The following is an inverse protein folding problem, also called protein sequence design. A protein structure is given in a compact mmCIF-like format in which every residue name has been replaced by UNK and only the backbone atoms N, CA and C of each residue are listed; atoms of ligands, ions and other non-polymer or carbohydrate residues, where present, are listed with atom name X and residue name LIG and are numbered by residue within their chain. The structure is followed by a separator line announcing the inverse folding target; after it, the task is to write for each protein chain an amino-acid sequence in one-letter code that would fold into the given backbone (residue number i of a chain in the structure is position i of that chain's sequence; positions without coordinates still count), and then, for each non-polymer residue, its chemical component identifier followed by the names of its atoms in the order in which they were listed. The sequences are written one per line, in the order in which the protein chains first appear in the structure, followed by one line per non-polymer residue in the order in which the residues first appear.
data_IF_808126327908
#
_entry.id   IF_808126327908
#
_cell.length_a   1.000
_cell.length_b   1.000
_cell.length_c   1.000
_cell.angle_alpha   90.00
_cell.angle_beta   90.00
_cell.angle_gamma   90.00
#
_symmetry.space_group_name_H-M   'P 1'
#
loop_
_entity.id
_entity.type
_entity.pdbx_description
1 polymer ?
#
# COMPACT_ATOMS: atom_id res chain seq x y z
N UNK A 1 23.33 -6.91 -6.02
CA UNK A 1 23.51 -5.75 -6.25
C UNK A 1 23.44 -4.71 -4.86
N UNK A 2 22.14 -4.13 -4.97
CA UNK A 2 21.62 -3.12 -4.26
C UNK A 2 21.13 -3.39 -2.78
N UNK A 3 21.15 -4.60 -2.57
CA UNK A 3 20.75 -5.35 -1.34
C UNK A 3 21.75 -5.41 -0.09
N UNK A 4 23.45 -5.85 -1.48
CA UNK A 4 24.44 -5.89 -0.23
C UNK A 4 24.93 -4.72 0.14
N UNK A 5 24.98 -4.36 -0.77
CA UNK A 5 25.67 -2.72 -0.31
C UNK A 5 24.74 -1.83 1.01
N UNK A 6 23.86 -1.66 0.90
CA UNK A 6 22.56 -1.54 1.89
C UNK A 6 23.40 -2.27 3.27
N UNK A 7 22.92 -3.54 3.48
CA UNK A 7 23.60 -4.55 4.40
C UNK A 7 25.20 -4.02 4.69
N UNK A 8 25.80 -4.02 4.07
CA UNK A 8 27.27 -3.21 4.48
C UNK A 8 27.34 -2.33 5.06
N UNK A 9 26.49 -0.59 5.17
CA UNK A 9 25.84 0.37 5.26
C UNK A 9 25.70 0.29 7.07
N UNK A 10 24.65 -0.39 6.62
CA UNK A 10 23.80 -0.98 8.06
C UNK A 10 24.78 -1.44 9.35
N UNK A 11 25.57 -2.41 8.42
CA UNK A 11 26.77 -3.00 9.62
C UNK A 11 27.51 -1.83 10.04
N UNK A 12 28.21 -1.26 9.23
CA UNK A 12 29.07 0.09 9.47
C UNK A 12 29.05 0.62 10.55
N UNK A 13 27.38 0.97 10.06
CA UNK A 13 26.55 1.99 11.07
C UNK A 13 26.50 1.59 12.97
N UNK A 14 25.90 0.18 12.76
CA UNK A 14 26.16 -0.58 13.84
C UNK A 14 27.26 -0.83 14.44
N UNK A 15 28.22 -1.14 13.60
CA UNK A 15 30.01 -1.10 14.40
C UNK A 15 30.42 0.11 14.74
N UNK A 16 29.36 1.42 14.37
CA UNK A 16 30.37 2.72 14.73
C UNK A 16 30.02 2.72 16.07
N UNK A 17 29.66 2.20 17.30
CA UNK A 17 29.02 2.23 18.44
C UNK A 17 27.95 2.91 18.61
N UNK A 18 26.89 2.77 17.80
CA UNK A 18 26.13 3.83 18.14
C UNK A 18 24.52 2.68 18.36
N UNK A 19 25.06 1.69 18.85
CA UNK A 19 23.95 0.64 19.87
C UNK A 19 23.38 1.05 20.89
N UNK A 20 21.96 1.79 21.23
CA UNK A 20 21.47 2.46 22.09
C UNK A 20 20.55 0.93 22.48
N UNK A 21 20.64 1.12 23.50
CA UNK A 21 19.73 -0.18 24.39
C UNK A 21 18.09 0.01 24.26
N UNK A 22 17.75 0.48 23.34
CA UNK A 22 16.76 0.49 23.54
C UNK A 22 15.80 0.26 22.59
N UNK A 23 14.49 -0.72 22.58
CA UNK A 23 14.13 -1.50 21.43
C UNK A 23 13.70 -0.38 20.14
N UNK A 24 13.72 -0.76 19.05
CA UNK A 24 13.33 0.30 17.83
C UNK A 24 11.68 0.42 18.25
N UNK A 25 11.88 1.35 17.12
CA UNK A 25 9.99 1.87 17.29
C UNK A 25 9.76 2.46 15.77
N UNK A 26 10.65 2.29 15.10
CA UNK A 26 10.68 3.26 13.56
C UNK A 26 11.52 2.28 12.82
N UNK A 27 10.64 1.92 11.53
CA UNK A 27 11.26 0.72 10.46
C UNK A 27 12.48 1.65 9.43
N UNK A 28 12.80 0.86 8.92
CA UNK A 28 14.27 0.74 8.01
C UNK A 28 14.21 2.15 7.24
N UNK A 29 12.90 2.37 6.48
CA UNK A 29 12.81 3.64 5.43
C UNK A 29 12.49 4.74 6.63
N UNK A 30 11.88 4.91 7.45
CA UNK A 30 11.43 6.17 8.33
C UNK A 30 13.16 6.36 8.80
N UNK A 31 14.34 5.09 9.03
CA UNK A 31 15.52 5.33 9.23
C UNK A 31 16.28 6.15 8.52
N UNK A 32 16.24 5.86 7.18
CA UNK A 32 16.70 6.46 6.13
C UNK A 32 16.67 7.67 6.04
N UNK A 33 14.95 7.82 5.77
CA UNK A 33 14.64 9.50 5.87
C UNK A 33 14.81 10.61 6.84
N UNK A 34 15.14 9.77 7.84
CA UNK A 34 15.50 10.60 8.71
C UNK A 34 16.87 10.98 9.17
N UNK A 35 17.85 10.31 8.39
CA UNK A 35 19.53 10.44 7.57
C UNK A 35 19.54 11.30 6.86
N UNK A 36 19.08 11.44 5.73
CA UNK A 36 18.64 12.56 4.98
C UNK A 36 18.14 13.53 5.32
N UNK A 37 17.12 13.65 5.50
CA UNK A 37 16.91 15.09 5.84
C UNK A 37 17.42 15.38 7.20
N UNK A 38 17.97 14.85 8.26
CA UNK A 38 18.43 14.93 9.55
C UNK A 38 19.72 15.86 8.75
N UNK A 39 20.68 15.22 8.51
CA UNK A 39 22.02 15.62 7.56
C UNK A 39 21.40 16.83 6.72
N UNK A 40 20.83 16.84 5.31
CA UNK A 40 20.05 18.35 4.84
C UNK A 40 20.00 19.41 5.59
N UNK A 41 19.35 19.00 6.56
CA UNK A 41 18.81 19.98 7.69
C UNK A 41 20.11 20.98 8.20
N UNK A 42 21.17 20.00 9.61
CA UNK A 42 22.10 20.08 10.22
C UNK A 42 22.99 20.72 9.64
N UNK A 43 22.97 20.32 7.79
CA UNK A 43 24.10 21.45 6.66
C UNK A 43 23.66 22.48 6.60
N UNK A 44 22.20 22.83 6.42
CA UNK A 44 21.46 24.06 5.99
C UNK A 44 21.69 25.10 7.27
N UNK A 45 21.37 24.77 8.47
CA UNK A 45 21.59 25.06 9.58
C UNK A 45 22.85 25.90 9.95
N UNK A 46 23.88 24.71 10.48
CA UNK A 46 25.36 25.11 10.07
C UNK A 46 25.69 26.37 9.20
N UNK A 47 25.25 26.05 8.14
CA UNK A 47 25.24 26.93 6.83
C UNK A 47 24.65 28.70 7.26
N UNK A 48 23.36 28.60 8.33
CA UNK A 48 22.85 29.97 8.46
C UNK A 48 23.14 30.23 9.76
N UNK A 49 23.86 30.20 10.46
CA UNK A 49 24.39 29.99 11.82
C UNK A 49 25.43 31.23 11.60
N UNK A 50 26.02 31.87 11.37
CA UNK A 50 26.65 33.08 11.17
C UNK A 50 25.48 34.23 11.11
N UNK A 51 24.52 34.10 10.24
CA UNK A 51 23.78 34.72 10.28
C UNK A 51 22.44 35.29 11.25
N UNK A 52 22.22 34.25 11.64
CA UNK A 52 20.94 34.01 12.47
C UNK A 52 21.18 32.84 13.43
N UNK A 53 22.25 32.81 14.15
CA UNK A 53 22.20 31.77 15.18
C UNK A 53 21.43 31.25 16.05
N UNK A 54 20.34 31.56 16.49
CA UNK A 54 19.47 31.04 16.96
C UNK A 54 18.22 30.26 16.48
N UNK A 55 17.91 30.70 15.01
CA UNK A 55 17.60 29.40 14.29
C UNK A 55 17.96 28.15 13.64
N UNK A 56 19.55 29.01 13.24
CA UNK A 56 20.65 27.96 13.19
C UNK A 56 20.61 26.72 14.49
N UNK A 57 21.05 27.51 15.62
CA UNK A 57 20.96 26.39 16.70
C UNK A 57 19.82 25.53 16.63
N UNK A 58 18.36 26.05 16.71
CA UNK A 58 17.16 25.08 16.34
C UNK A 58 17.21 24.16 15.56
N UNK A 59 17.26 24.50 14.43
CA UNK A 59 17.21 24.02 13.01
C UNK A 59 18.52 22.83 13.24
N UNK A 60 19.58 23.11 13.83
CA UNK A 60 20.91 21.89 14.32
C UNK A 60 20.39 20.70 15.10
N UNK A 61 19.54 21.53 16.09
CA UNK A 61 19.00 20.43 17.05
C UNK A 61 17.81 19.62 16.97
N UNK A 62 17.01 20.20 15.47
CA UNK A 62 16.13 19.17 15.03
C UNK A 62 16.75 18.24 14.16
N UNK A 63 17.97 18.77 13.24
CA UNK A 63 18.52 17.74 12.66
C UNK A 63 19.76 16.68 13.13
N UNK A 64 20.30 17.04 14.34
CA UNK A 64 21.09 16.10 15.41
C UNK A 64 19.76 15.37 15.71
N UNK A 65 18.16 15.59 15.97
CA UNK A 65 17.58 14.50 16.99
C UNK A 65 16.90 13.49 15.01
N UNK A 66 17.07 13.71 14.62
CA UNK A 66 17.03 13.30 13.35
C UNK A 66 17.77 12.37 12.78
N UNK A 67 18.76 12.59 12.91
CA UNK A 67 20.22 11.77 12.69
C UNK A 67 19.62 10.64 14.07
N UNK A 68 19.96 11.13 14.85
CA UNK A 68 19.93 10.46 16.22
C UNK A 68 18.85 8.68 16.00
N UNK A 69 17.77 9.59 15.68
CA UNK A 69 16.54 8.76 15.74
C UNK A 69 16.93 8.01 14.51
N UNK A 70 17.39 8.23 13.30
CA UNK A 70 17.39 7.79 12.14
C UNK A 70 18.56 6.48 12.15
N UNK A 71 19.90 6.85 13.10
CA UNK A 71 20.87 6.14 13.60
C UNK A 71 20.59 5.06 14.83
N UNK A 72 19.59 5.08 14.94
CA UNK A 72 19.68 4.55 16.21
C UNK A 72 17.84 3.46 16.41
N UNK A 73 17.22 3.66 15.57
CA UNK A 73 15.77 3.51 15.20
C UNK A 73 15.07 3.19 16.53
N UNK A 74 15.12 4.25 17.10
CA UNK A 74 14.05 5.17 18.38
C UNK A 74 13.98 6.20 18.04
N UNK A 75 12.75 6.28 18.37
CA UNK A 75 12.00 7.83 18.23
C UNK A 75 11.09 7.91 19.57
N UNK A 76 11.93 8.57 20.28
CA UNK A 76 11.17 8.95 21.51
C UNK A 76 9.39 9.61 21.62
N UNK A 77 9.07 10.75 20.69
CA UNK A 77 7.66 10.60 20.13
C UNK A 77 6.89 9.59 19.91
N UNK A 78 7.20 8.78 19.32
CA UNK A 78 6.52 7.78 18.77
C UNK A 78 6.00 7.01 20.34
N UNK A 79 7.42 6.59 21.02
CA UNK A 79 6.97 6.15 22.34
C UNK A 79 6.48 6.57 23.22
N UNK A 80 6.05 8.38 23.40
CA UNK A 80 5.52 8.79 23.77
C UNK A 80 4.06 8.60 23.56
N UNK A 81 3.66 8.24 22.29
CA UNK A 81 2.23 8.26 21.24
C UNK A 81 2.14 6.22 21.04
N UNK A 82 2.19 5.68 21.94
CA UNK A 82 2.60 4.57 21.81
C UNK A 82 2.56 3.81 20.44
N UNK A 83 3.32 4.44 19.44
CA UNK A 83 3.43 4.11 17.96
C UNK A 83 4.96 3.40 17.92
N UNK A 84 4.54 2.25 17.11
CA UNK A 84 5.40 1.15 16.66
C UNK A 84 5.41 1.21 14.94
N UNK A 85 6.47 1.28 14.39
CA UNK A 85 6.53 0.65 12.88
C UNK A 85 7.29 0.10 12.62
N UNK A 86 7.70 -0.42 13.22
CA UNK A 86 8.68 -1.81 13.23
C UNK A 86 8.01 -3.26 12.80
N UNK A 87 6.36 -3.01 13.39
CA UNK A 87 5.74 -4.24 12.94
C UNK A 87 4.60 -3.94 11.76
N UNK A 88 4.59 -3.33 10.95
CA UNK A 88 3.55 -3.19 9.81
C UNK A 88 1.98 -4.18 9.94
N UNK A 89 1.25 -3.26 10.29
CA UNK A 89 -0.38 -4.48 10.90
C UNK A 89 -0.66 -3.95 9.32
N UNK A 90 -1.47 -5.27 8.50
CA UNK A 90 -2.56 -5.70 7.53
C UNK A 90 -3.44 -4.45 8.06
N UNK A 91 -3.89 -3.71 6.55
CA UNK A 91 -4.90 -3.11 6.36
C UNK A 91 -6.16 -3.89 6.07
N UNK A 92 -7.27 -4.06 6.62
CA UNK A 92 -7.83 -4.66 6.14
C UNK A 92 -9.14 -3.70 5.93
N UNK A 93 -9.85 -3.78 4.43
CA UNK A 93 -10.65 -2.98 3.85
C UNK A 93 -12.41 -4.25 3.61
N UNK A 94 -13.31 -3.53 4.14
CA UNK A 94 -14.58 -4.27 3.85
C UNK A 94 -15.53 -3.65 3.32
N UNK A 95 -16.49 -4.08 2.44
CA UNK A 95 -17.14 -2.75 1.51
C UNK A 95 -18.43 -3.84 0.93
N UNK A 96 -19.87 -3.47 1.22
CA UNK A 96 -20.67 -4.05 0.42
C UNK A 96 -21.35 -3.58 -0.33
N UNK A 97 -21.71 -4.18 -1.40
CA UNK A 97 -22.55 -2.75 -2.24
C UNK A 97 -23.37 -3.81 -3.21
N UNK A 98 -24.51 -3.33 -3.70
CA UNK A 98 -25.67 -4.17 -4.27
C UNK A 98 -25.44 -3.16 -5.21
N UNK A 99 -25.73 -4.41 -7.08
CA UNK A 99 -25.82 -3.69 -8.21
C UNK A 99 -26.86 -3.72 -9.31
N UNK A 100 -27.32 -3.08 -9.75
CA UNK A 100 -28.68 -3.55 -10.83
C UNK A 100 -27.81 -4.64 -11.77
N UNK A 101 -27.55 -5.38 -11.71
CA UNK A 101 -27.20 -6.29 -12.87
C UNK A 101 -27.02 -7.84 -12.31
N UNK A 102 -27.11 -8.99 -13.12
CA UNK A 102 -27.49 -10.75 -13.14
C UNK A 102 -26.03 -11.26 -12.68
N UNK A 103 -25.78 -11.60 -11.47
CA UNK A 103 -25.13 -11.91 -10.67
C UNK A 103 -24.09 -13.19 -11.66
N UNK A 104 -24.42 -13.84 -12.19
CA UNK A 104 -23.66 -14.76 -13.35
C UNK A 104 -22.86 -13.67 -14.38
N UNK A 105 -23.15 -12.25 -14.75
CA UNK A 105 -22.70 -11.37 -15.31
C UNK A 105 -21.80 -10.53 -14.36
N UNK A 106 -21.98 -10.28 -13.45
CA UNK A 106 -21.64 -9.97 -12.27
C UNK A 106 -20.37 -10.43 -11.88
N UNK A 107 -20.13 -12.36 -11.77
CA UNK A 107 -19.21 -12.74 -11.30
C UNK A 107 -18.09 -12.96 -12.25
N UNK A 108 -19.02 -13.30 -14.05
CA UNK A 108 -17.57 -13.14 -15.16
C UNK A 108 -16.99 -11.69 -15.33
N UNK A 109 -17.82 -10.67 -15.14
CA UNK A 109 -17.21 -9.41 -14.86
C UNK A 109 -15.49 -9.85 -14.07
N UNK A 110 -15.87 -9.71 -12.80
CA UNK A 110 -15.03 -10.23 -11.95
C UNK A 110 -13.86 -11.45 -12.06
N UNK A 111 -14.24 -12.59 -12.47
CA UNK A 111 -13.02 -13.51 -12.61
C UNK A 111 -12.43 -13.26 -13.82
N UNK A 112 -12.46 -12.15 -14.62
CA UNK A 112 -11.85 -11.90 -16.04
C UNK A 112 -11.05 -10.80 -15.33
N UNK A 113 -9.99 -10.72 -14.69
CA UNK A 113 -9.59 -10.15 -13.66
C UNK A 113 -8.89 -8.51 -14.44
N UNK A 114 -8.70 -8.89 -15.66
CA UNK A 114 -8.32 -7.82 -16.19
C UNK A 114 -9.06 -6.66 -16.60
N UNK A 115 -10.49 -7.18 -16.17
CA UNK A 115 -11.19 -5.75 -15.96
C UNK A 115 -11.23 -5.20 -15.06
N UNK A 116 -10.93 -5.49 -13.82
CA UNK A 116 -11.12 -4.78 -12.52
C UNK A 116 -10.18 -3.21 -12.87
N UNK A 117 -9.28 -2.87 -13.26
CA UNK A 117 -8.66 -1.56 -13.84
C UNK A 117 -9.88 -0.65 -14.42
N UNK A 118 -10.73 -1.40 -14.60
CA UNK A 118 -12.03 -0.03 -15.54
C UNK A 118 -12.58 0.70 -14.30
N UNK A 119 -12.55 0.06 -13.41
CA UNK A 119 -13.81 0.72 -12.32
C UNK A 119 -12.31 0.91 -10.88
N UNK A 120 -11.52 0.23 -10.60
CA UNK A 120 -10.35 -0.03 -9.96
C UNK A 120 -9.24 0.42 -10.41
N UNK A 121 -9.64 2.49 -10.21
CA UNK A 121 -8.02 3.20 -10.54
C UNK A 121 -6.92 3.32 -9.98
N UNK A 122 -7.43 2.71 -8.57
CA UNK A 122 -5.71 2.55 -7.88
C UNK A 122 -4.70 1.26 -8.74
N UNK A 123 -5.23 0.86 -9.50
CA UNK A 123 -5.15 -0.38 -10.70
C UNK A 123 -4.12 0.24 -11.54
N UNK A 124 -3.44 0.21 -11.95
CA UNK A 124 -2.66 0.45 -13.35
C UNK A 124 -2.72 -0.43 -14.54
N UNK A 125 -3.12 -1.90 -14.22
CA UNK A 125 -3.07 -2.94 -14.98
C UNK A 125 -3.67 -4.45 -14.12
N UNK A 126 -3.81 -5.50 -14.61
CA UNK A 126 -4.09 -6.45 -14.60
C UNK A 126 -3.85 -7.47 -15.32
N UNK A 127 -2.68 -8.20 -15.66
CA UNK A 127 -2.49 -8.63 -16.82
C UNK A 127 -2.30 -10.55 -16.43
N UNK A 128 -3.29 -11.44 -17.13
CA UNK A 128 -3.78 -12.93 -16.57
C UNK A 128 -2.39 -13.75 -16.93
N UNK A 129 -1.50 -14.38 -16.54
CA UNK A 129 -0.12 -15.18 -16.95
C UNK A 129 -0.73 -16.34 -17.28
N UNK A 130 -1.89 -16.93 -16.52
CA UNK A 130 -2.80 -18.33 -16.65
C UNK A 130 -4.07 -18.04 -15.81
N UNK A 131 -4.69 -19.14 -15.89
CA UNK A 131 -5.87 -19.19 -15.91
C UNK A 131 -6.15 -18.67 -14.01
N UNK A 132 -5.23 -19.26 -13.26
CA UNK A 132 -4.92 -19.00 -11.65
C UNK A 132 -3.94 -18.04 -11.44
N UNK A 133 -3.18 -17.22 -11.98
CA UNK A 133 -2.19 -16.82 -11.75
C UNK A 133 -2.05 -15.33 -12.98
N UNK A 134 -2.45 -14.32 -12.18
CA UNK A 134 -1.92 -13.07 -12.75
C UNK A 134 -0.91 -12.02 -11.96
N UNK A 135 -0.48 -10.86 -13.08
CA UNK A 135 0.30 -10.12 -12.86
C UNK A 135 -0.21 -8.37 -12.69
N UNK A 136 -0.04 -8.17 -11.22
CA UNK A 136 -1.17 -7.14 -10.97
C UNK A 136 -0.02 -5.77 -11.11
N UNK A 137 -0.69 -4.67 -11.50
CA UNK A 137 0.27 -3.11 -11.39
C UNK A 137 -0.50 -2.29 -10.54
N UNK A 138 0.08 -1.29 -9.41
CA UNK A 138 -0.94 -0.62 -8.92
C UNK A 138 -0.11 1.17 -9.59
N UNK A 139 -1.20 1.96 -9.54
CA UNK A 139 -0.79 3.41 -9.51
C UNK A 139 -0.50 4.11 -8.04
N UNK A 140 0.70 3.86 -8.22
CA UNK A 140 1.05 5.30 -6.56
C UNK A 140 1.12 6.52 -6.24
N UNK A 141 0.75 7.04 -4.85
CA UNK A 141 0.66 8.22 -5.30
C UNK A 141 1.94 8.94 -5.69
N UNK A 142 1.29 9.71 -6.95
CA UNK A 142 2.69 10.70 -7.44
C UNK A 142 3.66 9.91 -8.32
N UNK A 143 3.36 8.45 -8.63
CA UNK A 143 4.12 7.86 -9.72
C UNK A 143 5.63 7.56 -9.10
N UNK A 144 5.48 7.75 -7.73
CA UNK A 144 6.97 7.74 -6.97
C UNK A 144 7.58 6.46 -6.87
N UNK A 145 6.95 4.85 -7.34
CA UNK A 145 7.28 3.61 -7.10
C UNK A 145 5.97 2.65 -8.13
N UNK A 146 7.35 2.49 -9.05
CA UNK A 146 6.29 1.26 -9.49
C UNK A 146 6.18 0.30 -8.85
N UNK A 147 4.80 -0.52 -8.51
CA UNK A 147 4.29 -1.14 -7.55
C UNK A 147 3.94 -2.53 -8.83
N UNK A 148 4.12 -3.74 -7.92
CA UNK A 148 3.22 -4.44 -8.88
C UNK A 148 3.68 -6.11 -8.01
N UNK A 149 3.01 -7.08 -8.29
CA UNK A 149 3.09 -8.19 -7.60
C UNK A 149 2.33 -9.20 -8.01
N UNK A 150 2.72 -10.42 -8.15
CA UNK A 150 1.92 -11.38 -8.89
C UNK A 150 0.73 -12.22 -7.81
N UNK A 151 -0.28 -12.68 -8.08
CA UNK A 151 -1.47 -12.89 -6.78
C UNK A 151 -2.45 -14.71 -7.91
N UNK A 152 -2.33 -15.46 -7.39
CA UNK A 152 -2.86 -16.65 -7.61
C UNK A 152 -4.33 -16.90 -7.01
N UNK A 153 -5.29 -17.44 -7.94
CA UNK A 153 -6.56 -17.40 -7.46
C UNK A 153 -6.57 -18.89 -6.18
N UNK A 154 -7.15 -18.38 -5.26
CA UNK A 154 -7.03 -19.37 -4.39
C UNK A 154 -8.23 -20.28 -3.61
N UNK A 155 -9.46 -19.49 -3.96
CA UNK A 155 -10.61 -20.59 -4.28
C UNK A 155 -11.74 -19.83 -5.21
N UNK A 156 -12.73 -20.35 -5.18
CA UNK A 156 -13.36 -20.63 -6.89
C UNK A 156 -14.75 -21.07 -6.43
N UNK A 157 -15.37 -20.58 -6.44
CA UNK A 157 -17.16 -21.04 -6.36
C UNK A 157 -17.72 -20.22 -7.68
N UNK A 158 -18.20 -20.87 -8.44
CA UNK A 158 -18.62 -19.94 -10.10
C UNK A 158 -20.04 -18.88 -9.60
N UNK A 159 -20.15 -18.19 -9.35
CA UNK A 159 -21.00 -17.15 -9.30
C UNK A 159 -21.31 -16.57 -8.01
N UNK A 160 -20.42 -17.26 -6.61
CA UNK A 160 -20.66 -17.36 -5.81
C UNK A 160 -19.60 -16.51 -4.88
N UNK A 161 -18.02 -17.07 -5.24
CA UNK A 161 -17.10 -16.65 -4.47
C UNK A 161 -16.01 -16.77 -5.59
N UNK A 162 -14.67 -15.43 -5.49
CA UNK A 162 -13.73 -15.71 -5.88
C UNK A 162 -12.42 -14.95 -4.81
N UNK A 163 -11.81 -15.44 -4.52
CA UNK A 163 -10.89 -15.37 -3.82
C UNK A 163 -9.27 -15.45 -4.19
N UNK A 164 -8.30 -14.38 -3.60
CA UNK A 164 -7.50 -15.00 -4.61
C UNK A 164 -6.31 -14.18 -3.62
N UNK A 165 -4.78 -14.51 -3.84
CA UNK A 165 -3.23 -14.00 -2.89
C UNK A 165 -2.32 -14.03 -3.64
N UNK A 166 -1.26 -13.00 -3.24
CA UNK A 166 -0.31 -12.43 -3.43
C UNK A 166 0.78 -13.55 -3.44
N UNK A 167 1.50 -14.30 -4.60
CA UNK A 167 2.49 -15.45 -4.44
C UNK A 167 3.79 -14.94 -3.48
N UNK A 168 4.59 -15.52 -2.92
CA UNK A 168 5.50 -15.97 -2.50
C UNK A 168 6.20 -14.99 -3.05
N UNK A 169 7.22 -13.99 -2.34
CA UNK A 169 8.30 -12.73 -2.97
C UNK A 169 7.66 -12.15 -3.51
N UNK A 170 6.22 -11.74 -3.82
CA UNK A 170 5.28 -10.31 -4.24
C UNK A 170 6.10 -8.85 -3.40
N UNK A 171 6.22 -7.71 -3.97
CA UNK A 171 6.33 -6.64 -3.62
C UNK A 171 5.12 -6.27 -2.68
N UNK A 172 4.36 -6.47 -2.05
CA UNK A 172 3.06 -6.56 -1.66
C UNK A 172 2.90 -7.87 -0.92
N UNK A 173 2.17 -8.31 0.19
CA UNK A 173 1.23 -9.13 0.89
C UNK A 173 -0.16 -8.86 0.93
N UNK A 174 -0.79 -9.53 -0.57
CA UNK A 174 -1.98 -9.08 -0.29
C UNK A 174 -2.90 -9.84 -0.59
N UNK A 175 -4.17 -10.37 -0.05
CA UNK A 175 -5.56 -10.76 -0.34
C UNK A 175 -6.45 -10.09 -0.62
N UNK A 176 -7.82 -10.76 -1.19
CA UNK A 176 -8.46 -10.60 -1.25
C UNK A 176 -9.75 -11.38 -1.89
N UNK A 177 -11.10 -11.48 -1.59
CA UNK A 177 -12.29 -12.18 -1.95
C UNK A 177 -13.21 -11.08 -1.97
N UNK A 178 -14.36 -11.32 -2.85
CA UNK A 178 -15.81 -10.97 -3.43
C UNK A 178 -16.65 -12.22 -3.43
N UNK A 179 -17.44 -12.13 -2.24
CA UNK A 179 -18.76 -12.96 -2.24
C UNK A 179 -19.91 -12.42 -3.00
N UNK A 180 -20.85 -13.38 -3.97
CA UNK A 180 -21.91 -12.69 -4.62
C UNK A 180 -23.06 -13.49 -4.53
N UNK A 181 -23.95 -12.57 -3.94
CA UNK A 181 -25.66 -12.77 -3.48
C UNK A 181 -26.39 -12.38 -4.27
N UNK A 182 -27.57 -12.70 -4.70
CA UNK A 182 -28.48 -12.47 -5.45
C UNK A 182 -29.33 -12.01 -4.52
N UNK A 183 -30.11 -10.56 -4.49
CA UNK A 183 -30.52 -9.55 -4.03
C UNK A 183 -32.13 -10.14 -3.61
N UNK A 184 -32.82 -9.98 -2.69
CA UNK A 184 -34.33 -10.59 -2.35
C UNK A 184 -35.25 -10.72 -3.19
N UNK A 185 -34.95 -9.46 -3.95
CA UNK A 185 -35.90 -9.14 -5.34
C UNK A 185 -35.41 -10.02 -6.35
N UNK A 186 -34.47 -10.65 -6.50
CA UNK A 186 -33.51 -11.60 -7.56
C UNK A 186 -33.18 -10.62 -8.85
N UNK A 187 -33.12 -9.09 -8.65
CA UNK A 187 -33.05 -8.60 -9.69
C UNK A 187 -31.69 -7.73 -9.84
N UNK A 188 -31.03 -7.98 -9.03
CA UNK A 188 -29.54 -7.61 -8.60
C UNK A 188 -28.58 -8.42 -7.97
N UNK A 189 -27.30 -8.31 -8.05
CA UNK A 189 -26.25 -8.91 -7.10
C UNK A 189 -26.06 -7.92 -6.22
N UNK A 190 -25.86 -8.34 -4.92
CA UNK A 190 -24.89 -7.98 -3.33
C UNK A 190 -23.55 -8.65 -3.60
N UNK A 191 -22.64 -7.50 -3.54
CA UNK A 191 -21.51 -8.06 -3.16
C UNK A 191 -20.60 -7.29 -1.83
N UNK A 192 -20.00 -8.77 -1.34
CA UNK A 192 -19.37 -8.53 -0.26
C UNK A 192 -17.90 -8.77 -0.84
N UNK A 193 -17.20 -7.35 -0.22
CA UNK A 193 -15.64 -7.67 -0.74
C UNK A 193 -14.59 -7.45 0.53
N UNK A 194 -13.87 -8.07 0.60
CA UNK A 194 -12.63 -7.79 1.00
C UNK A 194 -11.46 -7.77 0.58
N UNK A 195 -10.59 -6.87 1.45
CA UNK A 195 -9.45 -6.95 0.60
C UNK A 195 -7.93 -6.27 1.99
N UNK A 196 -7.33 -7.55 1.70
CA UNK A 196 -6.56 -6.97 3.05
C UNK A 196 -5.05 -7.28 1.97
N UNK A 197 -4.03 -5.98 2.81
CA UNK A 197 -2.73 -5.78 2.44
C UNK A 197 -2.04 -5.43 3.23
N UNK A 198 -0.50 -5.94 3.38
CA UNK A 198 0.79 -5.43 3.89
C UNK A 198 0.95 -4.10 3.35
N UNK A 199 1.19 -2.52 3.65
CA UNK A 199 1.88 -1.52 3.35
C UNK A 199 3.51 -2.22 2.95
N UNK A 200 4.02 -2.08 1.61
CA UNK A 200 4.99 -2.28 1.71
C UNK A 200 6.47 -1.74 2.52
N UNK A 201 6.56 -2.20 3.46
CA UNK A 201 7.41 -1.68 4.90
C UNK A 201 8.78 -1.92 4.13
N UNK A 202 9.15 -0.50 4.18
CA UNK A 202 11.00 -0.42 3.85
C UNK A 202 11.39 -0.81 2.32
N UNK A 203 10.36 -1.03 1.41
CA UNK A 203 11.08 -0.99 -0.30
C UNK A 203 12.05 0.19 -0.11
N UNK A 204 12.69 0.01 -0.54
CA UNK A 204 14.09 1.17 -1.21
C UNK A 204 14.00 1.88 -2.24
N UNK A 205 12.54 3.03 -1.51
CA UNK A 205 11.98 3.71 -1.94
C UNK A 205 11.28 4.97 -1.00
N UNK A 206 12.19 5.77 -0.36
CA UNK A 206 11.86 6.78 0.41
C UNK A 206 10.71 5.90 1.92
N UNK A 207 10.68 6.02 3.11
CA UNK A 207 10.20 5.92 4.02
C UNK A 207 8.36 7.15 3.69
N UNK A 208 8.03 6.36 3.05
CA UNK A 208 6.38 6.91 2.90
C UNK A 208 4.89 6.24 3.03
N UNK A 209 5.15 5.04 4.18
CA UNK A 209 4.63 4.02 4.65
C UNK A 209 2.91 4.45 5.54
N UNK A 210 3.42 5.79 6.10
CA UNK A 210 2.45 6.99 6.79
C UNK A 210 1.41 7.49 6.04
N UNK A 211 1.83 7.99 4.43
CA UNK A 211 1.18 8.88 3.71
C UNK A 211 -0.07 7.84 2.93
N UNK A 212 0.62 6.64 2.71
CA UNK A 212 0.52 5.67 1.55
C UNK A 212 -0.93 4.98 1.96
N UNK A 213 -0.95 4.59 3.03
CA UNK A 213 -2.07 3.70 4.15
C UNK A 213 -3.28 4.04 4.24
N UNK A 214 -3.60 5.77 4.55
CA UNK A 214 -4.99 6.57 4.14
C UNK A 214 -5.50 7.12 3.08
N UNK A 215 -4.56 6.94 2.38
CA UNK A 215 -4.86 7.57 0.93
C UNK A 215 -5.22 6.43 0.44
N UNK A 216 -4.38 5.44 -0.25
CA UNK A 216 -4.88 4.01 -0.64
C UNK A 216 -5.72 2.98 -0.17
N UNK A 217 -6.12 3.05 0.86
CA UNK A 217 -7.48 2.57 2.05
C UNK A 217 -8.68 3.13 1.39
N UNK A 218 -8.51 4.74 1.38
CA UNK A 218 -10.18 5.45 0.59
C UNK A 218 -10.33 5.28 -0.74
N UNK A 219 -8.94 5.20 -1.35
CA UNK A 219 -8.81 5.07 -2.72
C UNK A 219 -9.13 3.55 -3.24
N UNK A 220 -9.01 2.61 -2.52
CA UNK A 220 -9.54 1.26 -2.68
C UNK A 220 -11.11 1.19 -2.54
N UNK A 221 -11.59 1.80 -1.55
CA UNK A 221 -13.14 1.77 -1.23
C UNK A 221 -13.64 2.83 -2.01
N UNK A 222 -12.85 3.66 -2.43
CA UNK A 222 -13.69 4.50 -3.37
C UNK A 222 -13.98 3.68 -4.89
N UNK A 223 -13.11 2.90 -4.88
CA UNK A 223 -13.00 1.69 -6.19
C UNK A 223 -13.73 1.03 -6.18
N UNK A 224 -14.41 0.21 -5.19
CA UNK A 224 -14.91 -0.71 -4.59
C UNK A 224 -16.23 -0.39 -5.07
N UNK A 225 -16.94 1.07 -3.95
CA UNK A 225 -18.26 2.05 -4.47
C UNK A 225 -18.13 1.95 -6.12
N UNK A 226 -17.39 2.40 -6.83
CA UNK A 226 -17.23 2.87 -8.28
C UNK A 226 -18.08 1.45 -8.74
N UNK A 227 -17.72 0.26 -8.65
CA UNK A 227 -18.21 -0.32 -9.36
C UNK A 227 -19.58 -0.52 -9.35
N UNK A 228 -20.29 -0.35 -8.63
CA UNK A 228 -22.20 0.20 -8.71
C UNK A 228 -22.31 0.90 -10.22
N UNK A 229 -21.82 2.52 -10.07
CA UNK A 229 -22.17 2.65 -11.49
C UNK A 229 -21.61 2.35 -12.49
N UNK A 230 -20.09 1.83 -12.80
CA UNK A 230 -19.96 1.01 -13.67
C UNK A 230 -20.28 -0.03 -14.03
N UNK A 231 -21.59 -0.63 -13.08
CA UNK A 231 -21.91 -1.93 -13.60
C UNK A 231 -23.34 -1.66 -14.10
N UNK A 232 -23.96 -0.17 -14.00
CA UNK A 232 -25.21 0.20 -14.22
C UNK A 232 -25.01 1.04 -15.53
N UNK A 233 -23.74 1.26 -15.78
CA UNK A 233 -23.70 1.70 -17.61
C UNK A 233 -23.52 1.48 -19.00
N UNK A 234 -23.46 1.86 -19.72
CA UNK A 234 -23.67 1.21 -20.92
C UNK A 234 -22.18 -0.02 -21.43
N UNK A 235 -21.53 0.42 -20.90
CA UNK A 235 -19.85 -0.51 -21.25
C UNK A 235 -20.36 -1.92 -20.45
N UNK A 236 -20.57 -1.93 -19.58
CA UNK A 236 -20.97 -3.13 -18.85
C UNK A 236 -22.40 -4.05 -19.50
N UNK A 237 -23.00 -3.09 -19.30
CA UNK A 237 -24.24 -3.58 -20.23
C UNK A 237 -23.78 -4.03 -21.51
N UNK A 238 -22.91 -3.72 -22.29
CA UNK A 238 -22.37 -4.42 -23.76
C UNK A 238 -21.78 -5.55 -23.32
N UNK A 239 -20.61 -5.00 -22.69
CA UNK A 239 -19.89 -6.72 -22.39
C UNK A 239 -21.08 -7.76 -21.58
N UNK A 240 -22.29 -7.58 -20.77
CA UNK A 240 -22.78 -8.52 -20.12
C UNK A 240 -24.23 -8.93 -21.26
N UNK A 241 -24.36 -8.37 -22.41
CA UNK A 241 -25.33 -9.11 -23.48
C UNK A 241 -26.37 -8.04 -23.23
N UNK A 242 -26.66 -7.03 -22.37
CA UNK A 242 -27.53 -6.13 -21.85
C UNK A 242 -27.99 -5.11 -22.41
N UNK A 243 -27.38 -4.57 -23.58
CA UNK A 243 -27.44 -3.41 -24.28
C UNK A 243 -28.21 -3.50 -25.61
N UNK A 244 -29.05 -3.00 -25.64
CA UNK A 244 -30.46 -3.09 -26.62
C UNK A 244 -29.58 -2.12 -27.81
#
# INVERSE_FOLDING_TARGET
MKNELNNQIMERLTTFGLATTGKENIDKGERIVSLLAGGWLLYKSLKKMGKHPFLGLQGAAAGGLMLYRGATGVCPLYKQLDKDTTDPQAINITEDIVVNAPRDKVYAFWRELSNLPKFMKHLKSVDELSDEVSLWKANTPGGLIDLNWNAGITREEVGEYLGWQSLEGSMIDNAGKVEFRETLNGTGTELHVEIDYFPPAGSVGRGITSLFNGIFERMIREDIQRFKSYAEETDFKRYAGLAL
#
